data_IF_547724870966
#
_entry.id   IF_547724870966
#
_cell.length_a   1.000
_cell.length_b   1.000
_cell.length_c   1.000
_cell.angle_alpha   90.00
_cell.angle_beta   90.00
_cell.angle_gamma   90.00
#
_symmetry.space_group_name_H-M   'P 1'
#
loop_
_entity.id
_entity.type
_entity.pdbx_description
1 polymer ?
#
# COMPACT_ATOMS: atom_id res chain seq x y z
N UNK A 1 28.13 40.31 -51.29
CA UNK A 1 26.87 39.91 -51.48
C UNK A 1 27.31 37.82 -50.67
N UNK A 2 26.25 37.87 -49.79
CA UNK A 2 26.19 35.99 -49.06
C UNK A 2 27.11 35.98 -48.07
N UNK A 3 27.08 36.21 -46.97
CA UNK A 3 25.81 35.62 -45.78
C UNK A 3 27.04 34.69 -44.94
N UNK A 4 27.28 34.84 -43.97
CA UNK A 4 28.23 34.20 -42.62
C UNK A 4 27.42 33.10 -42.33
N UNK A 5 28.08 31.57 -42.78
CA UNK A 5 27.77 30.64 -41.82
C UNK A 5 28.03 30.69 -40.10
N UNK A 6 26.65 30.76 -39.73
CA UNK A 6 26.67 30.57 -38.24
C UNK A 6 26.96 29.09 -37.63
N UNK A 7 27.78 28.71 -37.28
CA UNK A 7 28.02 27.21 -36.50
C UNK A 7 27.44 27.25 -35.49
N UNK A 8 26.15 26.34 -35.29
CA UNK A 8 25.24 26.09 -34.76
C UNK A 8 25.86 25.27 -33.63
N UNK A 9 26.16 26.00 -32.33
CA UNK A 9 26.82 25.00 -31.20
C UNK A 9 26.29 24.15 -30.54
N UNK A 10 26.89 22.76 -30.53
CA UNK A 10 26.53 21.26 -30.08
C UNK A 10 26.68 21.45 -28.31
N UNK A 11 26.90 22.49 -27.93
CA UNK A 11 27.31 22.82 -26.15
C UNK A 11 26.03 22.96 -25.59
N UNK A 12 25.09 23.86 -26.21
CA UNK A 12 23.66 23.73 -25.68
C UNK A 12 22.69 22.51 -25.34
N UNK A 13 22.57 21.28 -26.47
CA UNK A 13 22.43 20.52 -26.17
C UNK A 13 22.27 19.43 -24.76
N UNK A 14 23.88 19.52 -24.81
CA UNK A 14 24.36 18.37 -23.87
C UNK A 14 23.89 19.33 -22.47
N UNK A 15 24.08 20.15 -21.94
CA UNK A 15 23.37 20.89 -20.89
C UNK A 15 21.62 20.84 -20.37
N UNK A 16 21.15 20.83 -21.59
CA UNK A 16 19.61 20.43 -21.86
C UNK A 16 19.37 19.44 -21.53
N UNK A 17 19.76 18.15 -21.85
CA UNK A 17 20.04 16.65 -21.62
C UNK A 17 19.95 16.95 -20.27
N UNK A 18 20.85 17.29 -19.63
CA UNK A 18 21.67 16.84 -18.18
C UNK A 18 20.51 17.11 -17.25
N UNK A 19 20.19 18.49 -17.69
CA UNK A 19 19.13 19.27 -16.87
C UNK A 19 17.36 18.53 -17.01
N UNK A 20 17.42 18.03 -17.71
CA UNK A 20 16.06 17.21 -18.15
C UNK A 20 16.11 15.74 -17.10
N UNK A 21 17.48 15.06 -17.43
CA UNK A 21 18.07 13.87 -16.79
C UNK A 21 17.99 13.67 -15.08
N UNK A 22 18.32 15.07 -14.55
CA UNK A 22 18.32 15.47 -13.46
C UNK A 22 17.05 15.71 -12.60
N UNK A 23 16.32 16.60 -13.53
CA UNK A 23 14.72 16.86 -13.43
C UNK A 23 14.01 15.25 -13.17
N UNK A 24 13.98 15.04 -14.32
CA UNK A 24 13.38 13.19 -14.20
C UNK A 24 14.00 12.50 -13.07
N UNK A 25 15.31 12.29 -13.19
CA UNK A 25 15.48 11.81 -11.46
C UNK A 25 15.19 12.02 -10.38
N UNK A 26 14.98 13.41 -9.83
CA UNK A 26 14.18 14.17 -9.03
C UNK A 26 13.03 13.45 -8.92
N UNK A 27 12.35 14.33 -10.31
CA UNK A 27 10.78 13.15 -10.31
C UNK A 27 10.33 12.01 -9.95
N UNK A 28 11.23 10.96 -9.94
CA UNK A 28 11.53 9.28 -9.95
C UNK A 28 12.07 9.17 -8.23
N UNK A 29 12.63 10.26 -7.47
CA UNK A 29 12.89 10.25 -6.49
C UNK A 29 11.61 10.54 -5.55
N UNK A 30 11.05 11.51 -6.15
CA UNK A 30 10.11 12.05 -5.52
C UNK A 30 8.47 11.11 -5.45
N UNK A 31 8.57 10.42 -6.55
CA UNK A 31 7.52 8.95 -6.82
C UNK A 31 7.77 8.18 -5.91
N UNK A 32 9.14 7.68 -5.64
CA UNK A 32 9.53 6.61 -4.89
C UNK A 32 9.27 6.34 -3.17
N UNK A 33 8.89 7.80 -2.10
CA UNK A 33 8.18 7.51 -1.32
C UNK A 33 6.58 6.94 -1.20
N UNK A 34 5.45 7.45 -2.41
CA UNK A 34 4.79 6.73 -2.28
C UNK A 34 4.77 5.85 -3.30
N UNK A 35 4.91 5.66 -3.91
CA UNK A 35 5.39 3.93 -4.48
C UNK A 35 5.42 3.44 -3.24
N UNK A 36 6.21 3.29 -2.60
CA UNK A 36 6.44 2.26 -1.11
C UNK A 36 5.31 2.41 -0.39
N UNK A 37 4.76 3.35 0.43
CA UNK A 37 3.40 3.60 0.82
C UNK A 37 2.44 3.35 0.34
N UNK A 38 1.97 3.05 -1.22
CA UNK A 38 1.38 2.85 -1.76
C UNK A 38 1.02 1.11 -1.57
N UNK A 39 2.59 0.04 -2.10
CA UNK A 39 2.71 -1.03 -1.97
C UNK A 39 2.50 -1.57 -0.52
N UNK A 40 3.09 -0.91 0.36
CA UNK A 40 2.47 -0.86 2.00
C UNK A 40 1.24 -1.30 2.07
N UNK A 41 0.37 -1.08 1.43
CA UNK A 41 -1.19 -1.24 2.07
C UNK A 41 -1.39 -2.44 1.23
N UNK A 42 -0.53 -3.25 0.67
CA UNK A 42 -1.09 -4.24 0.12
C UNK A 42 -0.52 -5.39 0.10
N UNK A 43 -0.88 -5.78 1.87
CA UNK A 43 -0.23 -7.01 2.99
C UNK A 43 -0.30 -8.19 2.21
N UNK A 44 -0.03 -8.98 2.92
CA UNK A 44 -0.52 -10.70 2.09
C UNK A 44 -2.05 -10.81 2.95
N UNK A 45 -2.43 -10.49 4.18
CA UNK A 45 -3.71 -10.28 4.94
C UNK A 45 -4.79 -9.96 3.75
N UNK A 46 -4.47 -8.52 3.62
CA UNK A 46 -5.16 -8.00 2.21
C UNK A 46 -5.59 -8.26 0.78
N UNK A 47 -4.04 -9.13 0.77
CA UNK A 47 -4.09 -10.00 -0.50
C UNK A 47 -5.17 -11.12 -0.52
N UNK A 48 -5.36 -11.68 0.93
CA UNK A 48 -5.57 -13.10 0.71
C UNK A 48 -7.38 -12.64 1.02
N UNK A 49 -7.82 -11.33 1.50
CA UNK A 49 -9.35 -11.12 1.67
C UNK A 49 -9.71 -10.84 0.57
N UNK A 50 -8.67 -9.69 -0.53
CA UNK A 50 -9.61 -9.67 -1.65
C UNK A 50 -9.68 -10.90 -2.94
N UNK A 51 -8.63 -11.42 -2.46
CA UNK A 51 -8.87 -13.13 -2.98
C UNK A 51 -9.99 -13.72 -2.82
N UNK A 52 -10.44 -13.98 -1.45
CA UNK A 52 -11.53 -14.69 -1.04
C UNK A 52 -12.60 -14.01 -1.26
N UNK A 53 -12.35 -12.56 -0.98
CA UNK A 53 -13.90 -11.76 -1.30
C UNK A 53 -14.40 -12.18 -2.82
N UNK A 54 -13.32 -12.08 -3.95
CA UNK A 54 -13.58 -12.33 -5.11
C UNK A 54 -13.96 -13.31 -5.37
N UNK A 55 -13.56 -14.82 -4.90
CA UNK A 55 -13.81 -16.07 -4.67
C UNK A 55 -15.64 -16.09 -4.58
N UNK A 56 -15.94 -15.45 -3.45
CA UNK A 56 -16.87 -16.22 -2.77
C UNK A 56 -18.16 -14.97 -3.43
N UNK A 57 -18.26 -13.86 -4.06
CA UNK A 57 -19.02 -12.90 -4.51
C UNK A 57 -18.52 -12.35 -5.58
N UNK A 58 -17.90 -13.14 -6.60
CA UNK A 58 -17.69 -12.42 -7.94
C UNK A 58 -17.07 -11.32 -8.69
N UNK A 59 -17.70 -10.70 -9.34
CA UNK A 59 -17.96 -9.06 -9.58
C UNK A 59 -18.47 -8.42 -8.40
N UNK A 60 -19.56 -8.73 -8.05
CA UNK A 60 -20.58 -7.79 -7.58
C UNK A 60 -20.16 -6.73 -6.29
N UNK A 61 -19.18 -7.01 -6.15
CA UNK A 61 -18.58 -5.84 -4.88
C UNK A 61 -17.56 -4.97 -5.34
N UNK A 62 -17.45 -5.16 -6.91
CA UNK A 62 -16.52 -3.81 -7.46
C UNK A 62 -16.84 -2.57 -7.79
N UNK A 63 -18.17 -2.18 -7.61
CA UNK A 63 -18.50 -0.91 -7.21
C UNK A 63 -17.87 -0.29 -5.98
N UNK A 64 -17.92 -1.50 -4.60
CA UNK A 64 -17.95 -0.70 -3.75
C UNK A 64 -16.16 -0.76 -3.44
N UNK A 65 -15.51 -1.54 -4.13
CA UNK A 65 -14.26 -0.75 -4.78
C UNK A 65 -13.66 -0.18 -5.51
N UNK A 66 -14.76 0.20 -6.23
CA UNK A 66 -14.34 1.77 -6.97
C UNK A 66 -14.71 2.93 -6.17
N UNK A 67 -15.70 2.79 -4.67
CA UNK A 67 -16.01 3.56 -3.85
C UNK A 67 -15.15 3.60 -3.06
N UNK A 68 -14.97 3.10 -2.58
CA UNK A 68 -13.96 3.14 -1.27
C UNK A 68 -12.46 3.40 -1.68
N UNK A 69 -11.77 3.44 -2.79
CA UNK A 69 -10.84 4.00 -3.11
C UNK A 69 -10.19 5.01 -3.31
N UNK A 70 -11.47 6.12 -3.90
CA UNK A 70 -11.21 8.10 -3.39
C UNK A 70 -11.62 8.05 -2.05
N UNK A 71 -12.25 7.71 -1.28
CA UNK A 71 -12.34 7.85 0.27
C UNK A 71 -11.17 7.34 0.81
N UNK A 72 -10.59 6.36 0.94
CA UNK A 72 -9.32 5.49 1.31
C UNK A 72 -8.23 7.13 0.32
N UNK A 73 -8.32 7.84 -0.37
CA UNK A 73 -7.23 8.66 -0.94
C UNK A 73 -7.68 9.59 0.16
N UNK A 74 -9.10 10.51 -0.06
CA UNK A 74 -9.46 11.42 1.02
C UNK A 74 -9.03 11.03 2.59
N UNK A 75 -9.14 10.11 2.75
CA UNK A 75 -8.35 9.84 4.40
C UNK A 75 -7.81 9.99 4.11
N UNK A 76 -5.95 9.14 3.62
CA UNK A 76 -5.06 9.22 3.70
C UNK A 76 -4.39 10.60 3.24
N UNK A 77 -5.01 10.99 2.43
CA UNK A 77 -4.49 12.92 2.10
C UNK A 77 -4.99 13.69 3.57
N UNK A 78 -5.92 13.47 4.39
CA UNK A 78 -6.09 14.20 5.68
C UNK A 78 -5.39 14.05 6.43
N UNK A 79 -4.79 12.24 6.41
CA UNK A 79 -3.70 12.34 7.67
C UNK A 79 -2.26 12.61 7.80
N UNK A 80 -1.78 12.51 6.43
CA UNK A 80 -0.52 13.23 6.19
C UNK A 80 -0.89 14.59 5.96
N UNK A 81 -2.06 15.32 5.50
CA UNK A 81 -2.30 16.83 5.60
C UNK A 81 -1.63 17.62 7.31
N UNK A 82 -2.46 16.89 8.35
CA UNK A 82 -2.35 17.45 9.84
C UNK A 82 -1.21 16.97 10.36
N UNK A 83 -0.41 15.50 10.07
CA UNK A 83 1.05 15.45 10.45
C UNK A 83 1.68 16.15 9.90
N UNK A 84 2.10 16.78 8.50
CA UNK A 84 2.68 17.81 8.30
C UNK A 84 2.52 19.41 8.58
N UNK A 85 0.87 19.62 9.36
CA UNK A 85 1.19 21.14 9.71
C UNK A 85 1.26 21.12 11.03
N UNK A 86 1.01 20.16 11.57
CA UNK A 86 1.16 19.87 12.50
C UNK A 86 2.51 20.07 13.67
N UNK A 87 3.05 18.64 12.80
CA UNK A 87 4.32 18.22 12.82
C UNK A 87 4.29 16.89 14.22
N UNK A 88 3.42 16.59 14.06
CA UNK A 88 2.85 15.59 15.46
C UNK A 88 2.44 13.94 14.83
N UNK A 89 2.58 13.21 15.14
CA UNK A 89 1.84 11.51 14.94
C UNK A 89 0.37 12.05 15.31
N UNK A 90 -0.55 10.77 14.33
CA UNK A 90 -2.09 10.84 15.01
C UNK A 90 -1.90 10.59 16.50
N UNK A 91 -1.23 9.50 17.54
CA UNK A 91 -1.44 9.44 18.82
C UNK A 91 -1.32 10.65 19.53
N UNK A 92 0.08 11.61 19.22
CA UNK A 92 0.21 12.72 20.01
C UNK A 92 -0.90 13.37 19.52
N UNK A 93 -1.69 13.76 18.45
CA UNK A 93 -2.54 14.50 18.05
C UNK A 93 -3.85 14.21 18.64
N UNK A 94 -4.34 12.93 19.03
CA UNK A 94 -5.35 12.40 19.76
C UNK A 94 -5.24 12.25 21.43
N UNK A 95 -3.80 12.30 21.99
CA UNK A 95 -3.81 12.71 23.01
C UNK A 95 -3.83 14.20 23.36
N UNK A 96 -3.86 14.80 22.44
CA UNK A 96 -3.90 16.38 22.73
C UNK A 96 -5.29 17.26 22.86
N UNK A 97 -6.14 16.21 21.88
CA UNK A 97 -7.77 16.48 22.34
C UNK A 97 -8.51 15.69 23.07
N UNK A 98 -7.96 14.24 23.61
CA UNK A 98 -8.45 13.47 24.15
C UNK A 98 -8.40 13.49 25.97
N UNK A 99 -8.77 12.69 26.52
CA UNK A 99 -8.54 12.24 27.70
C UNK A 99 -7.19 11.48 27.89
N UNK A 100 -6.42 11.41 28.99
CA UNK A 100 -5.37 10.24 28.86
C UNK A 100 -5.95 8.62 28.51
N UNK A 101 -7.29 8.48 29.12
CA UNK A 101 -8.03 7.32 29.24
C UNK A 101 -7.92 6.53 28.10
N UNK A 102 -9.01 7.95 26.82
CA UNK A 102 -9.36 7.42 25.46
C UNK A 102 -8.16 6.88 24.87
N UNK A 103 -7.17 7.98 25.01
CA UNK A 103 -5.83 7.83 24.04
C UNK A 103 -5.43 6.41 24.50
N UNK A 104 -5.22 6.28 25.69
CA UNK A 104 -4.65 4.69 25.71
C UNK A 104 -5.09 3.97 25.25
N UNK A 105 -6.72 4.05 25.58
CA UNK A 105 -7.56 3.05 25.58
C UNK A 105 -7.23 2.78 23.38
N UNK A 106 -7.45 3.80 22.84
CA UNK A 106 -7.05 4.28 21.25
C UNK A 106 -6.26 2.93 21.17
N UNK A 107 -4.83 3.55 21.56
CA UNK A 107 -3.42 2.98 20.83
C UNK A 107 -3.43 1.52 21.23
N UNK A 108 -3.95 1.03 22.44
CA UNK A 108 -4.26 -0.67 22.70
C UNK A 108 -5.07 -1.09 21.64
N UNK A 109 -6.61 -0.47 21.23
CA UNK A 109 -7.18 -0.97 20.28
C UNK A 109 -6.38 -1.20 18.84
N UNK A 110 -5.57 -0.12 18.53
CA UNK A 110 -4.65 -0.39 17.34
C UNK A 110 -3.56 -1.12 17.65
N UNK A 111 -3.06 -1.57 18.83
CA UNK A 111 -2.07 -2.42 19.05
C UNK A 111 -2.58 -3.90 18.77
N UNK A 112 -3.33 -3.98 19.12
CA UNK A 112 -4.52 -4.91 19.18
C UNK A 112 -4.28 -5.76 17.84
N UNK A 113 -5.17 -4.69 17.09
CA UNK A 113 -6.33 -5.13 15.42
C UNK A 113 -4.51 -5.24 14.66
N UNK A 114 -3.09 -4.50 14.96
CA UNK A 114 -2.24 -4.93 14.39
C UNK A 114 -1.14 -6.17 14.51
N UNK A 115 -1.65 -6.44 15.88
CA UNK A 115 -0.56 -8.11 16.29
C UNK A 115 -1.74 -9.01 15.39
N UNK A 116 -3.37 -9.14 15.49
CA UNK A 116 -4.75 -9.58 14.65
C UNK A 116 -3.61 -9.72 12.85
N UNK A 117 -3.37 -8.29 12.59
CA UNK A 117 -3.24 -8.33 11.46
C UNK A 117 -1.13 -8.83 11.04
N UNK A 118 -0.68 -8.94 11.61
CA UNK A 118 0.58 -9.66 11.34
C UNK A 118 0.48 -11.11 11.47
N UNK A 119 -0.90 -11.61 12.22
CA UNK A 119 -0.53 -13.06 12.07
C UNK A 119 -1.39 -13.41 11.30
N UNK A 120 -2.49 -12.54 10.59
CA UNK A 120 -3.23 -13.16 9.16
C UNK A 120 -1.82 -12.62 8.44
N UNK A 121 -1.12 -11.98 7.75
CA UNK A 121 -0.02 -11.86 7.25
C UNK A 121 1.01 -12.93 7.32
N UNK A 122 1.79 -13.72 8.22
CA UNK A 122 1.99 -14.92 8.82
C UNK A 122 1.91 -15.68 8.35
N UNK A 123 -0.06 -16.22 8.13
CA UNK A 123 -0.62 -17.32 7.97
C UNK A 123 -0.90 -16.86 6.23
N UNK A 124 -1.02 -16.11 5.86
CA UNK A 124 -1.20 -15.38 4.16
C UNK A 124 -0.17 -15.82 3.99
N UNK A 125 1.01 -15.71 4.49
CA UNK A 125 2.40 -16.46 4.07
C UNK A 125 2.66 -17.31 3.59
N UNK A 126 2.55 -18.46 4.63
CA UNK A 126 2.92 -19.92 5.04
C UNK A 126 1.96 -20.55 4.34
N UNK A 127 0.29 -19.95 3.83
CA UNK A 127 -0.57 -20.90 2.80
C UNK A 127 -0.25 -20.62 1.85
N UNK A 128 0.25 -19.58 0.90
CA UNK A 128 0.75 -19.05 0.15
C UNK A 128 2.14 -20.08 -0.29
N UNK A 129 2.71 -20.21 0.85
CA UNK A 129 3.92 -21.09 0.55
C UNK A 129 3.98 -22.63 0.72
N UNK A 130 2.90 -22.59 1.41
CA UNK A 130 2.56 -24.31 1.36
C UNK A 130 1.28 -24.85 0.03
N UNK A 131 0.90 -24.10 -0.61
CA UNK A 131 0.73 -24.44 -1.92
C UNK A 131 1.56 -24.43 -2.94
N UNK A 132 2.42 -23.33 -2.92
CA UNK A 132 4.04 -23.70 -3.90
C UNK A 132 4.57 -24.88 -3.96
N UNK A 133 5.30 -24.94 -2.20
CA UNK A 133 5.74 -26.22 -1.91
C UNK A 133 5.01 -27.87 -1.91
N UNK A 134 3.78 -27.19 -1.26
CA UNK A 134 3.25 -28.93 -1.24
C UNK A 134 3.26 -29.64 -0.03
N UNK A 135 3.52 -28.43 1.32
CA UNK A 135 3.64 -28.43 2.52
C UNK A 135 2.50 -28.14 3.11
N UNK A 136 1.85 -28.75 4.65
CA UNK A 136 1.27 -28.13 5.15
C UNK A 136 1.53 -26.41 5.77
N UNK A 137 0.45 -25.26 5.24
CA UNK A 137 0.78 -24.26 5.71
C UNK A 137 1.20 -24.06 7.07
N UNK A 138 0.77 -25.13 8.07
CA UNK A 138 1.37 -25.29 9.62
C UNK A 138 2.45 -25.29 10.01
N UNK A 139 3.70 -26.07 8.89
CA UNK A 139 4.70 -26.50 9.23
C UNK A 139 5.67 -25.48 8.69
N UNK A 140 5.47 -24.24 8.02
CA UNK A 140 5.68 -23.24 7.28
C UNK A 140 5.69 -21.79 7.91
N UNK A 141 4.63 -22.00 9.02
CA UNK A 141 4.33 -20.64 10.04
C UNK A 141 5.70 -20.73 10.80
N UNK A 142 6.16 -21.76 11.79
CA UNK A 142 7.15 -21.26 12.49
C UNK A 142 8.32 -20.91 11.82
N UNK A 143 8.83 -21.78 10.44
CA UNK A 143 10.38 -21.01 10.11
C UNK A 143 10.31 -19.72 9.63
N UNK A 144 8.77 -19.52 9.09
CA UNK A 144 8.69 -17.92 8.11
C UNK A 144 8.71 -16.97 9.28
N UNK A 145 7.76 -17.32 10.05
CA UNK A 145 8.04 -16.53 11.35
C UNK A 145 9.50 -15.85 12.04
N UNK A 146 10.32 -17.12 12.27
CA UNK A 146 11.17 -17.24 12.93
C UNK A 146 12.65 -15.92 11.59
N UNK A 147 12.16 -16.36 10.46
CA UNK A 147 12.89 -15.59 9.55
C UNK A 147 12.78 -14.56 9.21
N UNK A 148 11.38 -13.94 8.91
CA UNK A 148 10.72 -12.68 9.37
C UNK A 148 11.58 -11.73 10.33
N UNK A 149 11.34 -12.39 11.85
CA UNK A 149 11.84 -11.94 13.13
C UNK A 149 13.32 -11.65 13.21
N UNK A 150 13.93 -12.58 12.57
CA UNK A 150 15.34 -12.51 12.21
C UNK A 150 16.12 -10.62 11.63
N UNK A 151 15.09 -11.33 10.00
CA UNK A 151 15.33 -10.36 9.38
C UNK A 151 14.74 -8.67 9.82
N UNK A 152 13.97 -8.48 10.78
CA UNK A 152 13.50 -7.47 11.06
C UNK A 152 14.69 -7.22 12.32
N UNK A 153 14.99 -8.11 13.29
CA UNK A 153 15.52 -7.72 14.21
C UNK A 153 17.15 -7.22 14.17
N UNK A 154 17.53 -8.27 12.88
CA UNK A 154 19.50 -7.95 12.80
C UNK A 154 19.75 -7.41 11.60
N UNK A 155 18.76 -7.27 10.21
CA UNK A 155 19.28 -6.35 9.06
C UNK A 155 19.19 -5.00 9.21
N UNK A 156 20.26 -3.94 8.78
CA UNK A 156 20.07 -2.76 8.55
C UNK A 156 18.39 -2.52 7.99
N UNK A 157 17.79 -1.79 8.31
CA UNK A 157 16.30 -1.00 7.53
C UNK A 157 16.54 -0.50 6.20
N UNK A 158 17.50 -0.16 6.17
CA UNK A 158 17.54 -0.15 4.36
C UNK A 158 18.11 -1.57 3.54
N UNK A 159 18.10 -2.53 3.96
CA UNK A 159 18.08 -3.70 3.07
C UNK A 159 16.91 -4.38 3.22
N UNK A 160 16.43 -3.78 3.80
CA UNK A 160 14.72 -4.54 4.18
C UNK A 160 13.37 -3.76 3.28
N UNK A 161 14.11 -2.26 3.42
CA UNK A 161 13.02 -1.30 2.47
C UNK A 161 13.48 -1.23 1.11
N UNK A 162 14.71 -1.89 0.62
CA UNK A 162 14.97 -2.42 -0.90
C UNK A 162 14.97 -3.35 -1.01
N UNK A 163 14.30 -4.78 -0.53
CA UNK A 163 13.06 -6.31 -0.84
C UNK A 163 11.97 -5.44 -1.35
N UNK A 164 11.31 -5.14 0.30
CA UNK A 164 9.58 -4.05 0.11
C UNK A 164 9.43 -3.75 -1.24
N UNK A 165 10.65 -2.88 -1.84
CA UNK A 165 10.17 -1.93 -3.41
C UNK A 165 10.92 -3.02 -4.76
N UNK A 166 11.49 -4.16 -4.22
CA UNK A 166 11.30 -5.58 -5.19
C UNK A 166 9.94 -6.03 -5.37
N UNK A 167 9.16 -5.95 -4.16
CA UNK A 167 8.04 -6.75 -3.90
C UNK A 167 6.82 -5.95 -4.65
N UNK A 168 6.88 -4.33 -4.83
CA UNK A 168 6.03 -3.74 -5.76
C UNK A 168 6.09 -4.30 -7.25
N UNK A 169 7.01 -4.45 -7.87
CA UNK A 169 7.49 -4.83 -8.73
C UNK A 169 6.43 -6.47 -9.45
N UNK A 170 6.37 -7.31 -7.77
CA UNK A 170 5.58 -8.30 -8.25
C UNK A 170 4.01 -8.10 -8.45
N UNK A 171 3.42 -6.79 -7.77
CA UNK A 171 2.09 -6.57 -8.24
C UNK A 171 1.66 -6.17 -9.55
N UNK A 172 2.34 -5.65 -10.47
CA UNK A 172 2.51 -6.06 -11.99
C UNK A 172 2.26 -7.67 -12.64
N UNK A 173 2.25 -8.88 -11.75
CA UNK A 173 1.53 -10.06 -12.06
C UNK A 173 0.43 -10.12 -12.02
N UNK A 174 -0.05 -9.19 -10.96
CA UNK A 174 -1.76 -9.13 -11.02
C UNK A 174 -2.40 -8.39 -12.27
N UNK A 175 -1.80 -7.47 -12.89
CA UNK A 175 -2.17 -7.20 -14.45
C UNK A 175 -2.57 -8.19 -15.18
N UNK A 176 -1.53 -9.66 -15.14
CA UNK A 176 -1.29 -10.23 -15.99
C UNK A 176 -1.77 -11.45 -15.59
N UNK A 177 -2.39 -11.25 -14.34
CA UNK A 177 -3.42 -12.82 -13.45
C UNK A 177 -4.95 -12.26 -14.28
N UNK A 178 -4.99 -10.70 -13.94
CA UNK A 178 -6.42 -10.42 -14.09
C UNK A 178 -7.06 -11.16 -15.83
N UNK A 179 -5.64 -10.43 -17.03
CA UNK A 179 -5.97 -11.01 -18.38
C UNK A 179 -5.75 -12.34 -18.13
N UNK A 180 -4.63 -12.97 -17.83
CA UNK A 180 -5.09 -14.60 -18.04
C UNK A 180 -6.55 -15.07 -17.51
N UNK A 181 -6.89 -14.40 -16.42
CA UNK A 181 -8.40 -14.86 -16.00
C UNK A 181 -9.71 -14.70 -17.21
N UNK A 182 -9.21 -14.39 -18.04
CA UNK A 182 -9.93 -13.81 -19.34
C UNK A 182 -11.82 -13.37 -18.61
N UNK A 183 -11.37 -13.15 -17.76
CA UNK A 183 -13.19 -12.20 -17.54
C UNK A 183 -13.83 -11.74 -18.26
N UNK A 184 -15.38 -12.02 -18.38
CA UNK A 184 -16.01 -11.25 -19.15
C UNK A 184 -16.26 -9.88 -19.17
N UNK A 185 -15.58 -8.82 -19.69
CA UNK A 185 -15.65 -7.27 -19.61
C UNK A 185 -17.02 -6.87 -19.51
N UNK A 186 -17.61 -7.44 -20.14
CA UNK A 186 -19.16 -6.71 -19.60
C UNK A 186 -19.46 -6.91 -18.41
N UNK A 187 -19.62 -7.93 -18.10
CA UNK A 187 -19.95 -8.13 -16.24
C UNK A 187 -18.78 -7.26 -15.75
N UNK A 188 -17.41 -7.34 -15.87
CA UNK A 188 -16.79 -6.20 -15.18
C UNK A 188 -16.85 -5.23 -15.22
N UNK A 189 -17.48 -4.64 -16.14
CA UNK A 189 -17.79 -3.08 -16.13
C UNK A 189 -19.14 -2.65 -15.65
N UNK A 190 -20.46 -3.78 -15.85
CA UNK A 190 -21.28 -3.48 -15.69
C UNK A 190 -21.52 -3.34 -14.20
N UNK A 191 -20.55 -4.43 -13.65
CA UNK A 191 -21.08 -4.91 -12.16
C UNK A 191 -19.57 -3.82 -10.97
N UNK A 192 -18.81 -2.97 -11.77
CA UNK A 192 -18.40 -2.14 -11.19
C UNK A 192 -18.77 -0.25 -11.05
N UNK A 193 -20.03 -0.46 -12.43
CA UNK A 193 -20.51 0.84 -11.85
C UNK A 193 -21.66 0.65 -11.88
N UNK A 194 -22.51 -0.25 -11.72
CA UNK A 194 -24.13 -0.55 -11.15
C UNK A 194 -23.84 -1.18 -10.14
N UNK A 195 -24.28 -0.51 -8.67
CA UNK A 195 -24.16 -1.11 -7.52
C UNK A 195 -25.55 -2.50 -7.49
N UNK A 196 -24.95 -3.45 -6.80
CA UNK A 196 -25.65 -4.90 -6.73
C UNK A 196 -25.85 -5.34 -5.16
N UNK A 197 -26.81 -4.84 -4.80
CA UNK A 197 -26.79 -5.52 -3.11
C UNK A 197 -27.33 -6.44 -2.84
N UNK A 198 -26.75 -7.33 -2.47
CA UNK A 198 -27.23 -8.56 -1.64
C UNK A 198 -27.18 -8.84 -0.39
N UNK A 199 -28.24 -9.26 0.15
CA UNK A 199 -28.75 -9.37 1.74
C UNK A 199 -28.03 -10.69 2.30
N UNK A 200 -27.46 -11.56 1.09
CA UNK A 200 -26.54 -12.57 1.78
C UNK A 200 -25.86 -12.40 3.26
N UNK A 201 -25.55 -13.44 4.00
CA UNK A 201 -24.36 -13.08 4.73
C UNK A 201 -23.42 -12.71 4.46
N UNK A 202 -22.95 -13.75 3.67
CA UNK A 202 -21.94 -13.93 2.70
C UNK A 202 -21.66 -12.70 1.65
N UNK A 203 -22.11 -11.95 1.54
CA UNK A 203 -22.35 -10.85 1.07
C UNK A 203 -21.88 -9.21 2.00
N UNK A 204 -21.88 -9.67 2.94
CA UNK A 204 -22.02 -8.21 3.75
C UNK A 204 -21.40 -8.65 4.45
N UNK A 205 -20.61 -9.59 5.18
CA UNK A 205 -19.08 -10.24 5.18
C UNK A 205 -18.06 -9.26 4.43
N UNK A 206 -18.00 -10.03 3.28
CA UNK A 206 -17.79 -9.86 1.87
C UNK A 206 -17.10 -8.28 2.10
N UNK A 207 -18.40 -7.16 1.79
CA UNK A 207 -18.22 -6.53 2.12
C UNK A 207 -17.57 -5.28 3.10
N UNK A 208 -17.38 -6.22 4.19
CA UNK A 208 -17.24 -5.67 5.26
C UNK A 208 -15.60 -5.86 5.33
N UNK A 209 -15.28 -7.14 5.26
CA UNK A 209 -14.17 -7.35 4.62
C UNK A 209 -13.23 -6.55 3.47
N UNK A 210 -13.72 -6.14 2.86
CA UNK A 210 -13.33 -5.76 1.41
C UNK A 210 -13.04 -3.76 2.00
N UNK A 211 -13.77 -3.81 2.47
CA UNK A 211 -13.75 -2.15 3.23
C UNK A 211 -13.13 -1.83 4.59
N UNK A 212 -12.69 -2.93 5.15
CA UNK A 212 -11.84 -2.63 6.38
C UNK A 212 -10.27 -2.95 6.20
N UNK A 213 -10.28 -3.84 5.21
CA UNK A 213 -9.01 -4.32 4.69
C UNK A 213 -8.73 -2.95 3.69
N UNK A 214 -9.27 -2.21 3.12
CA UNK A 214 -9.13 -0.94 2.35
C UNK A 214 -8.92 0.19 2.88
N UNK A 215 -9.50 0.37 4.17
CA UNK A 215 -9.51 1.26 5.02
C UNK A 215 -9.08 1.05 6.31
N UNK A 216 -7.86 0.55 6.61
CA UNK A 216 -6.83 -0.38 7.75
C UNK A 216 -6.62 1.08 8.88
N UNK A 217 -7.14 1.17 9.75
CA UNK A 217 -6.66 2.74 10.64
C UNK A 217 -4.79 2.62 10.86
N UNK A 218 -4.47 1.71 11.00
CA UNK A 218 -3.14 1.04 11.26
C UNK A 218 -2.37 2.08 9.83
N UNK A 219 -2.72 2.20 8.49
CA UNK A 219 -2.49 2.67 7.26
C UNK A 219 -2.27 4.50 7.69
N UNK A 220 -3.45 4.90 8.47
CA UNK A 220 -3.38 6.37 8.99
C UNK A 220 -2.63 6.60 9.69
N UNK A 221 -2.21 5.68 10.75
CA UNK A 221 -1.01 6.07 11.76
C UNK A 221 0.57 6.03 11.24
N UNK A 222 0.60 4.92 10.28
CA UNK A 222 1.64 4.66 9.33
C UNK A 222 2.05 5.97 8.65
N UNK A 223 0.89 6.72 7.46
CA UNK A 223 1.17 7.83 6.48
C UNK A 223 1.52 8.77 7.06
N UNK A 224 0.81 8.86 8.38
CA UNK A 224 1.33 10.36 9.18
C UNK A 224 2.59 10.32 9.81
N UNK A 225 3.12 8.90 10.19
CA UNK A 225 4.42 8.89 10.80
C UNK A 225 5.43 8.98 9.62
N UNK A 226 5.48 8.59 8.57
CA UNK A 226 6.24 8.71 7.61
C UNK A 226 6.25 9.96 7.06
N UNK A 227 5.20 10.49 6.74
CA UNK A 227 5.39 11.64 6.37
C UNK A 227 6.27 13.03 7.18
N UNK A 228 6.16 12.43 8.69
CA UNK A 228 6.73 13.48 9.46
C UNK A 228 8.17 12.82 9.71
N UNK A 229 8.80 11.40 9.22
CA UNK A 229 10.02 11.16 9.51
C UNK A 229 10.60 11.65 8.10
N UNK A 230 10.12 11.50 6.59
CA UNK A 230 10.60 12.09 5.75
C UNK A 230 11.16 13.81 5.78
N UNK A 231 9.85 14.42 6.35
CA UNK A 231 10.08 16.00 6.34
C UNK A 231 11.73 16.45 7.55
N UNK A 232 11.63 15.53 8.64
CA UNK A 232 12.49 15.76 9.18
C UNK A 232 14.23 15.53 8.30
N UNK A 233 13.94 14.27 7.67
CA UNK A 233 15.07 14.28 6.92
C UNK A 233 15.66 15.46 5.64
N UNK A 234 14.66 16.05 5.23
CA UNK A 234 14.66 17.18 4.13
C UNK A 234 15.12 18.63 4.86
N UNK A 235 14.72 18.66 6.16
CA UNK A 235 15.17 19.69 6.90
C UNK A 235 16.26 19.68 7.59
N UNK A 236 17.48 18.69 7.43
CA UNK A 236 18.29 18.31 7.98
C UNK A 236 19.69 18.27 6.75
#
# INVERSE_FOLDING_TARGET
MKRSLHLSAPHLNRQRIRDEVRKNRERIRELGPGIITGGAGDDPAGVVTYTAVGATTGFSLLWLMLLSTPMMIAVQNMAARVALVTGKSLPEIVRGFYSQRLSVAMVLLLSVANIITIGADLQGISAILGLLLGVKPVHLLIPVTALIAYLVMFRAYRTVKRVFLGFTLVLVTYVFSAVAARPDLKEVLLRTFVPTIDASTAYLLAALGLLGTTISPYLLFWQAAEEKEEHKSVAQ
#
